data_IF_486366663205
#
_entry.id   IF_486366663205
#
_cell.length_a   1.000
_cell.length_b   1.000
_cell.length_c   1.000
_cell.angle_alpha   90.00
_cell.angle_beta   90.00
_cell.angle_gamma   90.00
#
_symmetry.space_group_name_H-M   'P 1'
#
loop_
_entity.id
_entity.type
_entity.pdbx_description
1 polymer ?
#
# COMPACT_ATOMS: atom_id res chain seq x y z
N UNK A 1 -15.46 33.79 -8.03
CA UNK A 1 -15.71 31.73 -7.81
C UNK A 1 -15.41 31.71 -8.96
N UNK A 2 -14.26 31.05 -9.58
CA UNK A 2 -14.01 30.43 -10.73
C UNK A 2 -14.92 28.90 -11.18
N UNK A 3 -15.49 29.25 -11.50
CA UNK A 3 -16.74 27.91 -11.94
C UNK A 3 -15.80 27.09 -12.60
N UNK A 4 -15.94 25.26 -11.91
CA UNK A 4 -15.26 24.03 -12.65
C UNK A 4 -15.56 24.19 -14.09
N UNK A 5 -14.20 24.16 -14.97
CA UNK A 5 -14.07 23.78 -15.93
C UNK A 5 -14.66 22.04 -16.19
N UNK A 6 -16.13 21.65 -17.05
CA UNK A 6 -16.26 20.74 -17.90
C UNK A 6 -15.09 20.10 -18.02
N UNK A 7 -15.15 18.75 -17.59
CA UNK A 7 -14.09 18.01 -18.07
C UNK A 7 -15.24 16.81 -18.89
N UNK A 8 -14.56 17.04 -20.15
CA UNK A 8 -15.32 15.85 -21.11
C UNK A 8 -15.23 14.49 -20.45
N UNK A 9 -16.44 13.67 -20.58
CA UNK A 9 -16.30 12.12 -20.36
C UNK A 9 -15.59 11.21 -20.72
N UNK A 10 -14.73 11.56 -21.89
CA UNK A 10 -14.22 11.21 -23.14
C UNK A 10 -12.46 10.39 -22.10
N UNK A 11 -11.76 10.71 -21.60
CA UNK A 11 -10.61 10.65 -20.78
C UNK A 11 -10.88 10.09 -19.53
N UNK A 12 -11.90 9.01 -19.08
CA UNK A 12 -12.15 8.53 -17.61
C UNK A 12 -11.13 7.22 -17.67
N UNK A 13 -9.94 7.15 -17.40
CA UNK A 13 -9.00 6.14 -17.08
C UNK A 13 -9.96 5.65 -15.53
N UNK A 14 -9.91 4.30 -15.56
CA UNK A 14 -9.73 3.17 -14.23
C UNK A 14 -9.15 4.43 -12.95
N UNK A 15 -8.25 4.59 -13.22
CA UNK A 15 -7.27 5.63 -12.28
C UNK A 15 -7.94 6.69 -11.76
N UNK A 16 -8.55 7.20 -12.22
CA UNK A 16 -9.38 8.24 -12.18
C UNK A 16 -10.56 7.95 -11.53
N UNK A 17 -11.45 7.16 -12.45
CA UNK A 17 -12.07 6.37 -11.12
C UNK A 17 -12.01 6.52 -9.94
N UNK A 18 -10.69 5.31 -9.94
CA UNK A 18 -10.51 5.15 -8.08
C UNK A 18 -10.41 6.57 -7.58
N UNK A 19 -9.21 7.50 -8.00
CA UNK A 19 -9.29 8.31 -7.44
C UNK A 19 -10.39 9.16 -7.09
N UNK A 20 -11.39 9.52 -8.01
CA UNK A 20 -13.06 10.23 -7.30
C UNK A 20 -13.80 9.65 -6.44
N UNK A 21 -13.44 8.35 -6.26
CA UNK A 21 -14.19 7.73 -5.54
C UNK A 21 -13.64 7.77 -4.00
N UNK A 22 -12.46 6.91 -3.84
CA UNK A 22 -11.27 7.74 -2.78
C UNK A 22 -12.02 8.75 -2.01
N UNK A 23 -11.63 10.07 -3.14
CA UNK A 23 -11.82 11.39 -2.75
C UNK A 23 -13.10 11.60 -1.91
N UNK A 24 -14.20 11.15 -2.62
CA UNK A 24 -15.68 11.31 -2.32
C UNK A 24 -15.97 10.85 -0.46
N UNK A 25 -14.64 9.44 -0.70
CA UNK A 25 -15.08 8.49 0.75
C UNK A 25 -14.63 9.22 1.43
N UNK A 26 -13.14 10.04 1.20
CA UNK A 26 -12.73 10.94 2.37
C UNK A 26 -13.68 11.93 3.06
N UNK A 27 -14.03 12.64 1.99
CA UNK A 27 -15.05 14.37 2.28
C UNK A 27 -16.03 13.23 3.07
N UNK A 28 -16.67 11.82 2.56
CA UNK A 28 -17.76 11.79 3.61
C UNK A 28 -17.51 11.08 5.02
N UNK A 29 -16.33 10.57 5.06
CA UNK A 29 -15.56 10.49 6.62
C UNK A 29 -15.36 11.55 7.27
N UNK A 30 -14.97 12.83 7.05
CA UNK A 30 -14.43 14.08 7.67
C UNK A 30 -15.35 14.86 7.87
N UNK A 31 -16.72 15.07 6.88
CA UNK A 31 -18.23 15.54 7.56
C UNK A 31 -18.87 14.68 8.47
N UNK A 32 -18.29 13.13 8.79
CA UNK A 32 -18.87 12.05 9.86
C UNK A 32 -18.59 12.82 10.91
N UNK A 33 -17.20 12.54 11.13
CA UNK A 33 -16.33 12.43 11.88
C UNK A 33 -15.80 13.73 12.47
N UNK A 34 -15.27 14.59 12.05
CA UNK A 34 -15.35 16.41 12.38
C UNK A 34 -16.53 17.24 12.42
N UNK A 35 -17.29 17.47 11.72
CA UNK A 35 -18.64 17.97 11.84
C UNK A 35 -19.57 17.43 12.66
N UNK A 36 -19.72 15.98 12.90
CA UNK A 36 -20.72 15.24 13.31
C UNK A 36 -22.16 14.84 12.42
N UNK A 37 -22.19 15.25 11.21
CA UNK A 37 -22.64 14.81 10.06
C UNK A 37 -23.45 13.86 10.42
N UNK A 38 -24.51 13.31 10.70
CA UNK A 38 -25.47 11.89 10.11
C UNK A 38 -25.75 12.01 8.57
N UNK A 39 -25.39 10.36 8.35
CA UNK A 39 -25.32 9.71 7.48
C UNK A 39 -25.90 8.51 7.35
N UNK A 40 -26.89 8.36 6.69
CA UNK A 40 -27.47 7.14 6.71
C UNK A 40 -26.93 6.03 5.45
N UNK A 41 -26.19 6.60 4.69
CA UNK A 41 -25.61 5.85 3.41
C UNK A 41 -24.38 5.21 3.56
N UNK A 42 -23.69 6.39 4.59
CA UNK A 42 -22.49 6.04 4.38
C UNK A 42 -21.86 5.65 6.35
N UNK A 43 -22.65 5.90 7.00
CA UNK A 43 -22.23 5.07 8.49
C UNK A 43 -22.29 3.66 8.33
N UNK A 44 -23.12 2.88 7.92
CA UNK A 44 -23.02 1.15 7.73
C UNK A 44 -21.43 1.07 7.01
N UNK A 45 -20.56 1.56 6.78
CA UNK A 45 -19.49 1.74 6.22
C UNK A 45 -18.56 1.90 7.39
N UNK A 46 -18.34 2.77 8.09
CA UNK A 46 -17.62 3.34 8.99
C UNK A 46 -17.93 2.32 10.45
N UNK A 47 -18.69 1.78 10.38
CA UNK A 47 -18.42 1.31 11.38
C UNK A 47 -19.26 1.25 12.65
N UNK A 48 -19.38 2.27 12.87
CA UNK A 48 -19.49 3.56 14.43
C UNK A 48 -20.29 4.27 13.79
N UNK A 49 -21.33 4.91 14.58
CA UNK A 49 -22.02 5.94 15.28
C UNK A 49 -20.33 7.42 15.60
N UNK A 50 -20.68 8.40 14.92
CA UNK A 50 -20.04 9.92 14.93
C UNK A 50 -19.73 9.91 16.47
N UNK A 51 -20.02 9.63 17.63
CA UNK A 51 -19.39 9.75 18.75
C UNK A 51 -18.25 8.51 19.61
N UNK A 52 -19.16 7.46 18.81
CA UNK A 52 -18.27 6.36 19.26
C UNK A 52 -16.87 6.62 18.20
N UNK A 53 -16.85 6.83 16.66
CA UNK A 53 -15.91 6.89 15.67
C UNK A 53 -14.55 8.19 16.65
N UNK A 54 -15.05 9.32 17.18
CA UNK A 54 -14.52 9.92 18.15
C UNK A 54 -13.49 9.96 19.09
N UNK A 55 -14.29 9.26 19.90
CA UNK A 55 -13.24 8.45 21.00
C UNK A 55 -12.93 7.23 20.44
N UNK A 56 -12.91 6.52 19.28
CA UNK A 56 -11.89 5.59 18.60
C UNK A 56 -10.28 6.43 18.27
N UNK A 57 -11.00 8.06 17.65
CA UNK A 57 -9.52 9.07 17.42
C UNK A 57 -9.35 9.09 18.62
N UNK A 58 -9.78 9.40 19.52
CA UNK A 58 -9.54 10.49 20.33
C UNK A 58 -8.17 9.51 21.44
N UNK A 59 -8.45 8.41 21.70
CA UNK A 59 -7.40 7.17 22.31
C UNK A 59 -6.34 6.80 21.41
N UNK A 60 -6.23 7.78 19.79
CA UNK A 60 -5.21 7.71 19.80
C UNK A 60 -4.01 9.06 19.81
N UNK A 61 -4.85 9.88 20.32
CA UNK A 61 -3.48 11.05 20.53
C UNK A 61 -3.17 10.93 21.13
N UNK A 62 -2.11 11.91 21.58
CA UNK A 62 -0.93 11.59 22.53
C UNK A 62 -1.36 13.84 22.81
N UNK A 63 -0.18 14.05 23.73
CA UNK A 63 -0.43 15.33 24.14
C UNK A 63 0.02 16.71 23.29
N UNK A 64 0.14 16.31 21.94
CA UNK A 64 0.63 17.28 20.55
C UNK A 64 -0.85 17.25 19.83
N UNK A 65 -1.83 16.32 19.65
CA UNK A 65 -2.93 15.85 18.82
C UNK A 65 -4.12 16.44 19.56
N UNK A 66 -4.74 17.22 18.83
CA UNK A 66 -6.27 18.19 19.39
C UNK A 66 -6.92 18.05 18.04
N UNK A 67 -8.58 18.02 18.45
CA UNK A 67 -9.26 18.66 17.19
C UNK A 67 -9.08 19.86 16.25
N UNK A 68 -8.75 20.60 16.99
CA UNK A 68 -8.24 21.87 16.30
C UNK A 68 -6.88 22.13 15.42
N UNK A 69 -6.41 21.04 15.69
CA UNK A 69 -4.83 20.85 14.84
C UNK A 69 -4.87 19.97 13.62
N UNK A 70 -6.20 19.24 13.31
CA UNK A 70 -6.42 18.73 11.94
C UNK A 70 -5.54 19.29 10.67
N UNK A 71 -5.47 18.49 10.04
CA UNK A 71 -4.88 18.86 8.61
C UNK A 71 -3.43 19.73 8.91
N UNK A 72 -3.51 20.04 10.30
CA UNK A 72 -2.04 20.96 10.33
C UNK A 72 -0.44 19.76 10.47
N UNK A 73 -1.42 19.00 11.60
CA UNK A 73 -0.54 18.29 12.90
C UNK A 73 -0.47 16.90 12.41
N UNK A 74 -1.98 16.32 12.27
CA UNK A 74 -2.37 15.25 11.91
C UNK A 74 -3.73 15.06 10.85
N UNK A 75 -3.81 14.16 10.37
CA UNK A 75 -4.78 13.78 9.22
C UNK A 75 -5.06 11.82 9.74
N UNK A 76 -6.41 11.39 9.10
CA UNK A 76 -6.65 10.24 8.90
C UNK A 76 -6.00 9.54 7.60
N UNK A 77 -5.45 8.73 8.18
CA UNK A 77 -4.90 7.29 7.45
C UNK A 77 -5.55 6.13 7.27
N UNK A 78 -5.03 5.38 6.53
CA UNK A 78 -6.19 3.62 6.64
C UNK A 78 -4.31 2.75 7.00
N UNK A 79 -4.89 1.60 8.06
CA UNK A 79 -3.64 0.79 8.35
C UNK A 79 -3.36 0.39 6.80
N UNK A 80 -4.41 -0.69 6.31
CA UNK A 80 -4.40 -1.40 4.84
C UNK A 80 -4.38 -0.11 3.92
N UNK A 81 -3.61 0.25 2.95
CA UNK A 81 -3.77 1.62 1.97
C UNK A 81 -5.03 0.79 0.94
N UNK A 82 -5.75 2.09 1.37
CA UNK A 82 -6.62 2.04 0.25
C UNK A 82 -6.51 1.11 -1.13
N UNK A 83 -5.38 1.34 -1.70
CA UNK A 83 -4.87 0.71 -2.95
C UNK A 83 -5.35 -0.79 -3.20
N UNK A 84 -5.39 -1.28 -2.12
CA UNK A 84 -5.71 -2.84 -1.94
C UNK A 84 -7.26 -3.20 -2.18
N UNK A 85 -8.00 -2.42 -1.52
CA UNK A 85 -8.90 -2.75 -1.72
C UNK A 85 -10.05 -2.37 -3.34
N UNK A 86 -11.08 -2.88 -3.54
CA UNK A 86 -12.07 -2.92 -4.47
C UNK A 86 -13.10 -2.40 -4.44
N UNK A 87 -13.16 -1.21 -5.04
CA UNK A 87 -14.64 -0.28 -4.83
C UNK A 87 -15.60 -0.92 -4.67
N UNK A 88 -15.29 -1.81 -6.28
CA UNK A 88 -16.82 -2.20 -6.70
C UNK A 88 -17.74 -3.62 -6.00
N UNK A 89 -16.87 -3.62 -5.11
CA UNK A 89 -16.90 -5.11 -4.10
C UNK A 89 -17.36 -4.54 -2.78
N UNK A 90 -18.70 -4.72 -2.50
CA UNK A 90 -19.22 -3.98 -1.15
C UNK A 90 -18.61 -4.35 -0.11
N UNK A 91 -18.63 -5.32 0.23
CA UNK A 91 -17.84 -5.95 1.37
C UNK A 91 -16.48 -5.68 1.47
N UNK A 92 -15.67 -5.24 0.63
CA UNK A 92 -14.11 -4.67 0.45
C UNK A 92 -14.56 -3.52 0.88
N UNK A 93 -15.17 -2.64 0.25
CA UNK A 93 -15.59 -1.27 -0.01
C UNK A 93 -15.85 -0.93 1.73
N UNK A 94 -16.76 -2.32 2.61
CA UNK A 94 -17.17 -1.98 4.10
C UNK A 94 -15.78 -2.11 5.02
N UNK A 95 -14.81 -3.15 4.61
CA UNK A 95 -13.77 -3.40 5.38
C UNK A 95 -12.72 -2.52 4.68
N UNK A 96 -12.71 -1.59 3.95
CA UNK A 96 -11.86 -0.36 3.33
C UNK A 96 -11.70 0.88 4.75
N UNK A 97 -13.48 1.11 4.53
CA UNK A 97 -13.71 2.51 5.48
C UNK A 97 -14.25 2.25 7.12
N UNK A 98 -14.26 1.22 6.99
CA UNK A 98 -14.38 0.33 8.51
C UNK A 98 -13.25 1.35 9.71
N UNK A 99 -13.96 1.31 10.73
CA UNK A 99 -12.98 2.69 11.71
C UNK A 99 -11.82 1.81 12.16
N UNK A 100 -11.83 0.00 12.42
CA UNK A 100 -10.67 -0.50 12.75
C UNK A 100 -9.49 -0.46 11.16
N UNK A 101 -9.70 0.03 10.39
CA UNK A 101 -8.99 0.29 9.06
C UNK A 101 -8.06 1.77 9.64
N UNK A 102 -8.90 2.65 10.10
CA UNK A 102 -8.82 4.84 9.84
C UNK A 102 -7.79 4.77 11.45
N UNK A 103 -6.89 5.21 11.13
CA UNK A 103 -6.20 5.55 12.04
C UNK A 103 -5.80 7.21 12.48
N UNK A 104 -4.97 7.92 13.26
CA UNK A 104 -4.40 9.34 13.36
C UNK A 104 -2.94 9.07 12.90
N UNK A 105 -2.71 9.72 11.91
CA UNK A 105 -1.32 9.93 11.30
C UNK A 105 -0.98 11.20 11.38
N UNK A 106 0.50 11.68 11.88
CA UNK A 106 1.36 12.84 12.03
C UNK A 106 1.79 13.57 10.73
N UNK A 107 1.35 14.25 10.56
CA UNK A 107 2.23 15.15 9.50
C UNK A 107 3.86 14.91 9.36
N UNK A 108 4.26 15.69 10.24
CA UNK A 108 5.90 15.93 10.68
C UNK A 108 6.40 14.08 10.50
N UNK A 109 5.84 13.23 10.62
CA UNK A 109 7.05 11.93 10.49
C UNK A 109 7.23 11.52 9.30
N UNK A 110 6.39 11.91 8.74
CA UNK A 110 6.10 11.01 7.31
C UNK A 110 6.24 11.45 5.88
N UNK A 111 6.88 12.71 5.92
CA UNK A 111 6.92 13.23 4.38
C UNK A 111 7.91 12.21 3.34
N UNK A 112 8.61 11.29 4.18
CA UNK A 112 9.26 10.40 2.96
C UNK A 112 9.02 8.65 3.56
N UNK A 113 8.31 8.77 4.03
CA UNK A 113 7.57 7.19 3.95
C UNK A 113 6.95 6.99 2.94
N UNK A 114 7.18 7.18 1.94
CA UNK A 114 6.23 6.80 0.55
C UNK A 114 5.32 5.58 0.80
N UNK A 115 4.29 5.87 1.15
CA UNK A 115 2.75 5.04 1.31
C UNK A 115 2.70 3.03 1.39
N UNK A 116 4.28 2.55 1.59
CA UNK A 116 5.08 1.07 1.85
C UNK A 116 4.59 1.56 3.69
N UNK A 117 3.31 1.34 4.45
CA UNK A 117 2.72 0.43 5.12
C UNK A 117 3.56 -0.89 4.79
N UNK A 118 4.07 -0.88 5.52
CA UNK A 118 4.99 -2.77 5.62
C UNK A 118 3.39 -3.48 5.99
N UNK A 119 3.17 -4.52 4.93
CA UNK A 119 1.69 -5.39 4.39
C UNK A 119 2.05 -6.38 5.88
N UNK A 120 3.34 -6.72 6.30
CA UNK A 120 3.61 -7.11 7.47
C UNK A 120 3.59 -6.29 8.75
N UNK A 121 3.59 -5.35 8.94
CA UNK A 121 3.05 -4.52 9.97
C UNK A 121 1.73 -4.45 10.54
N UNK A 122 0.85 -4.39 8.88
CA UNK A 122 -0.65 -4.61 8.96
C UNK A 122 -0.99 -5.53 9.63
N UNK A 123 -0.67 -6.51 8.69
CA UNK A 123 -1.12 -8.36 9.51
C UNK A 123 -0.75 -8.40 10.29
N UNK A 124 0.95 -8.37 11.52
CA UNK A 124 0.69 -8.26 12.23
C UNK A 124 -0.18 -7.67 13.83
N UNK A 125 -0.49 -6.35 13.75
CA UNK A 125 -1.51 -5.11 14.36
C UNK A 125 -2.72 -6.06 14.22
N UNK A 126 -3.49 -6.39 13.14
CA UNK A 126 -4.92 -7.31 13.21
C UNK A 126 -4.50 -8.69 13.55
N UNK A 127 -3.44 -9.28 14.02
CA UNK A 127 -3.30 -10.36 14.19
C UNK A 127 -3.72 -10.39 15.85
N UNK A 128 -2.51 -8.96 16.72
CA UNK A 128 -2.73 -8.73 17.69
C UNK A 128 -4.29 -8.66 18.43
N UNK A 129 -4.61 -7.65 17.40
CA UNK A 129 -6.09 -7.18 17.68
C UNK A 129 -7.12 -8.10 18.12
N UNK A 130 -7.37 -9.29 16.57
CA UNK A 130 -8.07 -10.12 16.66
C UNK A 130 -7.79 -11.11 17.85
N UNK A 131 -6.63 -11.38 18.32
CA UNK A 131 -6.29 -12.83 19.47
C UNK A 131 -6.53 -11.96 21.04
N UNK A 132 -6.40 -10.48 20.78
CA UNK A 132 -6.97 -10.37 22.48
C UNK A 132 -8.24 -9.87 22.34
N UNK A 133 -9.05 -9.59 20.97
CA UNK A 133 -10.72 -9.15 21.06
C UNK A 133 -11.72 -10.01 20.59
N UNK A 134 -11.19 -11.33 19.85
CA UNK A 134 -11.53 -11.53 19.08
C UNK A 134 -13.23 -11.17 17.89
N UNK A 135 -12.31 -9.80 17.69
CA UNK A 135 -13.85 -9.01 16.84
C UNK A 135 -13.58 -9.83 15.19
N UNK A 136 -13.87 -9.93 14.72
CA UNK A 136 -14.35 -10.55 13.68
C UNK A 136 -13.45 -9.96 12.06
N UNK A 137 -14.18 -8.47 12.54
CA UNK A 137 -13.78 -7.87 11.47
C UNK A 137 -12.22 -7.72 11.13
N UNK A 138 -11.22 -8.02 12.31
CA UNK A 138 -10.71 -7.83 12.39
C UNK A 138 -9.68 -9.44 11.01
N UNK A 139 -10.25 -10.60 11.79
CA UNK A 139 -10.42 -11.39 10.92
C UNK A 139 -10.25 -11.08 9.37
N UNK A 140 -11.93 -10.66 9.08
CA UNK A 140 -11.94 -10.46 7.66
C UNK A 140 -10.77 -9.63 7.08
N UNK A 141 -10.29 -8.53 7.94
CA UNK A 141 -8.95 -7.94 7.80
C UNK A 141 -7.60 -8.98 7.39
N UNK A 142 -7.64 -10.10 8.19
CA UNK A 142 -6.35 -10.87 7.79
C UNK A 142 -6.58 -11.93 7.12
N UNK A 143 -7.78 -11.96 6.19
CA UNK A 143 -7.85 -12.68 5.09
C UNK A 143 -7.55 -12.19 3.79
N UNK A 144 -8.56 -10.75 3.86
CA UNK A 144 -7.87 -10.16 2.98
C UNK A 144 -6.06 -9.81 2.70
N UNK A 145 -5.23 -9.03 3.82
CA UNK A 145 -4.14 -9.61 4.06
C UNK A 145 -3.54 -10.81 3.38
N UNK A 146 -4.31 -11.53 3.52
CA UNK A 146 -3.37 -13.01 2.97
C UNK A 146 -3.58 -13.31 1.31
N UNK A 147 -5.08 -12.64 1.24
CA UNK A 147 -5.17 -12.75 -0.38
C UNK A 147 -4.45 -11.97 -1.10
N UNK A 148 -3.70 -10.53 -0.35
CA UNK A 148 -2.90 -9.61 -1.23
C UNK A 148 -1.61 -10.33 -1.63
N UNK A 149 -1.16 -11.03 0.03
CA UNK A 149 -0.04 -11.48 -0.16
C UNK A 149 0.22 -13.00 -1.38
N UNK A 150 -0.81 -13.78 -1.35
CA UNK A 150 -0.66 -14.67 -2.52
C UNK A 150 -0.82 -14.75 -3.57
N UNK A 151 -1.23 -13.03 -4.00
CA UNK A 151 -1.68 -12.58 -5.07
C UNK A 151 -0.32 -12.06 -5.73
N UNK A 152 0.81 -11.31 -5.15
CA UNK A 152 2.18 -10.71 -5.17
C UNK A 152 2.73 -12.06 -5.05
N UNK A 153 3.02 -13.42 -4.62
CA UNK A 153 3.99 -14.28 -4.48
C UNK A 153 3.13 -14.78 -5.96
N UNK A 154 2.36 -14.80 -6.53
CA UNK A 154 2.14 -15.39 -7.82
C UNK A 154 2.62 -14.60 -8.90
N UNK A 155 2.57 -13.34 -8.51
CA UNK A 155 2.93 -12.40 -9.78
C UNK A 155 4.66 -12.93 -9.96
N UNK A 156 5.63 -12.75 -8.11
CA UNK A 156 6.94 -13.10 -8.60
C UNK A 156 7.36 -14.22 -9.33
N UNK A 157 6.18 -15.56 -10.04
CA UNK A 157 6.67 -16.66 -10.29
C UNK A 157 7.24 -16.35 -11.35
N UNK A 158 6.96 -15.42 -12.52
CA UNK A 158 7.44 -15.11 -13.99
C UNK A 158 9.13 -14.82 -13.28
N UNK A 159 9.44 -14.11 -12.34
CA UNK A 159 10.72 -13.87 -12.00
C UNK A 159 11.25 -14.41 -11.37
N UNK A 160 11.03 -15.54 -10.69
CA UNK A 160 11.52 -17.03 -10.40
C UNK A 160 11.68 -18.12 -11.46
N UNK A 161 10.90 -17.99 -12.75
CA UNK A 161 11.37 -18.67 -13.68
C UNK A 161 12.45 -18.00 -14.65
N UNK A 162 12.71 -16.48 -14.61
CA UNK A 162 13.66 -16.39 -15.02
C UNK A 162 15.32 -16.24 -14.36
N UNK A 163 14.90 -16.27 -13.41
CA UNK A 163 16.13 -16.35 -12.42
C UNK A 163 16.58 -18.26 -12.74
N UNK A 164 15.58 -19.14 -12.34
CA UNK A 164 16.00 -20.46 -12.33
C UNK A 164 16.97 -20.47 -13.99
N UNK A 165 15.75 -20.00 -15.51
CA UNK A 165 16.51 -20.40 -16.14
C UNK A 165 17.26 -19.94 -16.72
N UNK A 166 18.23 -18.53 -15.90
CA UNK A 166 19.67 -17.96 -16.16
C UNK A 166 20.55 -18.03 -15.13
N UNK A 167 20.15 -19.10 -14.09
CA UNK A 167 21.26 -19.29 -12.92
C UNK A 167 22.39 -19.96 -13.60
N UNK A 168 23.39 -20.45 -14.24
CA UNK A 168 24.39 -20.27 -14.86
C UNK A 168 24.57 -19.18 -15.57
N UNK A 169 23.94 -18.49 -16.07
CA UNK A 169 24.49 -16.92 -16.88
C UNK A 169 24.75 -16.40 -15.71
N UNK A 170 23.46 -16.24 -14.15
CA UNK A 170 23.79 -15.43 -13.37
C UNK A 170 25.25 -15.53 -12.33
N UNK A 171 25.43 -16.68 -12.08
CA UNK A 171 26.33 -17.45 -11.65
C UNK A 171 27.67 -17.39 -12.44
N UNK A 172 27.93 -17.08 -13.39
CA UNK A 172 28.66 -16.87 -13.94
C UNK A 172 29.11 -15.18 -14.20
N UNK A 173 28.46 -14.50 -14.38
CA UNK A 173 28.23 -12.99 -14.49
C UNK A 173 28.94 -12.33 -12.95
N UNK A 174 28.59 -13.03 -12.25
CA UNK A 174 28.49 -12.50 -10.65
C UNK A 174 29.66 -11.54 -10.37
N UNK A 175 30.95 -11.90 -10.46
CA UNK A 175 32.52 -11.84 -10.57
C UNK A 175 32.67 -10.71 -11.68
N UNK A 176 31.88 -10.38 -12.43
CA UNK A 176 32.84 -9.66 -13.24
C UNK A 176 32.50 -8.19 -13.17
N UNK A 177 33.52 -7.07 -14.20
CA UNK A 177 33.49 -6.21 -13.57
C UNK A 177 32.91 -4.93 -14.73
N UNK A 178 33.25 -3.87 -14.05
CA UNK A 178 32.58 -2.92 -14.96
C UNK A 178 32.77 -3.35 -16.59
N UNK A 179 34.07 -3.38 -17.08
CA UNK A 179 34.56 -4.03 -18.45
C UNK A 179 34.03 -4.69 -18.72
N UNK A 180 34.15 -5.94 -17.86
CA UNK A 180 33.23 -6.84 -18.93
C UNK A 180 31.78 -6.98 -19.12
N UNK A 181 30.86 -6.02 -18.37
CA UNK A 181 29.86 -5.74 -18.71
C UNK A 181 29.92 -4.74 -19.90
N UNK A 182 30.76 -4.07 -19.76
CA UNK A 182 30.38 -3.08 -20.88
C UNK A 182 31.03 -4.12 -22.50
N UNK A 183 31.76 -4.77 -22.65
CA UNK A 183 32.13 -5.67 -23.61
C UNK A 183 30.74 -6.59 -23.76
N UNK A 184 29.98 -7.26 -22.44
CA UNK A 184 29.15 -7.84 -22.97
C UNK A 184 27.76 -7.15 -23.66
N UNK A 185 27.66 -5.85 -22.89
CA UNK A 185 26.52 -4.69 -23.93
C UNK A 185 26.51 -4.65 -24.87
N UNK A 186 28.21 -4.24 -25.34
CA UNK A 186 28.72 -3.99 -26.97
C UNK A 186 28.53 -5.47 -27.90
N UNK A 187 27.99 -6.71 -27.29
CA UNK A 187 27.75 -7.65 -28.18
C UNK A 187 28.42 -8.81 -27.81
N UNK A 188 29.92 -8.75 -26.70
CA UNK A 188 30.94 -9.95 -26.80
C UNK A 188 29.68 -10.65 -25.78
N UNK A 189 30.47 -12.17 -26.52
CA UNK A 189 29.48 -13.45 -25.92
C UNK A 189 30.31 -13.60 -24.85
N UNK A 190 28.86 -14.57 -23.63
CA UNK A 190 29.29 -14.70 -22.57
C UNK A 190 30.90 -15.57 -22.39
N UNK A 191 30.44 -16.57 -23.17
CA UNK A 191 31.80 -17.50 -22.95
C UNK A 191 33.08 -17.70 -24.25
N UNK A 192 33.32 -16.49 -24.50
CA UNK A 192 34.24 -15.79 -24.83
C UNK A 192 34.98 -14.85 -23.63
N UNK A 193 34.12 -13.88 -23.03
CA UNK A 193 34.55 -13.32 -21.25
C UNK A 193 34.88 -14.29 -20.57
N UNK A 194 34.10 -15.82 -20.33
CA UNK A 194 34.63 -16.63 -19.76
C UNK A 194 35.99 -17.49 -19.99
N UNK A 195 36.49 -17.64 -20.94
CA UNK A 195 37.50 -18.23 -21.99
C UNK A 195 38.74 -17.20 -21.67
N UNK A 196 38.10 -16.12 -21.49
CA UNK A 196 39.65 -15.34 -21.37
C UNK A 196 40.37 -14.94 -19.65
N UNK A 197 39.09 -15.05 -18.67
CA UNK A 197 39.65 -14.90 -17.43
C UNK A 197 40.10 -16.22 -17.27
N UNK A 198 39.52 -17.51 -17.64
CA UNK A 198 39.96 -18.63 -16.97
C UNK A 198 41.43 -18.91 -16.98
N UNK A 199 41.76 -19.01 -18.98
CA UNK A 199 43.46 -18.20 -19.10
C UNK A 199 43.83 -17.36 -19.16
N UNK A 200 43.69 -16.16 -18.16
CA UNK A 200 44.19 -14.90 -17.19
C UNK A 200 44.53 -15.78 -16.08
N UNK A 201 43.80 -16.65 -15.30
CA UNK A 201 43.87 -17.19 -13.81
C UNK A 201 44.84 -17.77 -14.35
N UNK A 202 45.00 -19.17 -15.61
CA UNK A 202 45.52 -20.17 -15.13
C UNK A 202 47.18 -20.09 -15.62
N UNK A 203 47.37 -18.84 -15.90
CA UNK A 203 48.69 -18.06 -16.38
C UNK A 203 49.02 -16.96 -15.20
N UNK A 204 48.38 -16.64 -14.06
CA UNK A 204 48.59 -15.97 -13.10
C UNK A 204 49.02 -17.18 -11.62
#
# INVERSE_FOLDING_TARGET
>A
MARKRWTPQTDVNDSLIQFREKRKWQIALRRYVLEKNRSTFYAPYFGLDNSKFREWIEIQFDNELSWENFSSHWQFDHIVPVAYFDFSDEEDLRLCWNFINIRVEKNQLNKNRGNRIDVLAAKKYFEVLFENTNYEVCKAMLDKITRIEVSEIASNMVLQDFIISNKDYLDAVKDFSSDDFDRLNTGTSLKSLLYEKDFIKRMS
#
